data_IF_655645682681
#
_entry.id   IF_655645682681
#
_cell.length_a   1.000
_cell.length_b   1.000
_cell.length_c   1.000
_cell.angle_alpha   90.00
_cell.angle_beta   90.00
_cell.angle_gamma   90.00
#
_symmetry.space_group_name_H-M   'P 1'
#
loop_
_entity.id
_entity.type
_entity.pdbx_description
1 polymer ?
#
# COMPACT_ATOMS: atom_id res chain seq x y z
N UNK A 1 14.49 16.48 17.66
CA UNK A 1 13.28 17.22 18.00
C UNK A 1 12.28 17.14 17.19
N UNK A 2 12.62 17.58 15.79
CA UNK A 2 11.42 17.42 14.51
C UNK A 2 10.68 16.48 14.64
N UNK A 3 11.38 14.72 14.69
CA UNK A 3 10.52 13.81 14.64
C UNK A 3 9.33 13.46 15.91
N UNK A 4 10.31 14.39 16.90
CA UNK A 4 8.95 13.92 18.19
C UNK A 4 8.09 15.10 18.04
N UNK A 5 8.05 16.21 17.69
CA UNK A 5 7.15 17.58 17.18
C UNK A 5 6.08 17.00 15.83
N UNK A 6 6.49 16.03 15.36
CA UNK A 6 5.79 15.17 14.37
C UNK A 6 4.76 14.36 14.56
N UNK A 7 5.27 13.68 15.73
CA UNK A 7 4.36 12.82 16.37
C UNK A 7 3.66 12.99 17.32
N UNK A 8 4.03 14.06 18.09
CA UNK A 8 3.02 15.25 18.92
C UNK A 8 2.03 15.72 18.31
N UNK A 9 2.29 16.14 17.37
CA UNK A 9 1.37 16.92 15.44
C UNK A 9 0.15 15.60 15.17
N UNK A 10 0.76 14.47 15.11
CA UNK A 10 -0.30 13.78 14.56
C UNK A 10 -1.12 13.13 15.53
N UNK A 11 -0.34 12.73 16.74
CA UNK A 11 -1.55 12.63 17.83
C UNK A 11 -2.04 13.58 18.06
N UNK A 12 -2.21 14.66 18.13
CA UNK A 12 -2.96 16.02 18.25
C UNK A 12 -4.44 15.69 17.15
N UNK A 13 -3.47 15.71 15.99
CA UNK A 13 -4.48 15.63 14.87
C UNK A 13 -5.41 14.53 14.98
N UNK A 14 -4.77 13.13 15.37
CA UNK A 14 -5.43 11.54 15.57
C UNK A 14 -6.66 12.17 16.90
N UNK A 15 -6.51 12.77 17.86
CA UNK A 15 -7.32 13.45 19.41
C UNK A 15 -8.22 14.33 18.47
N UNK A 16 -8.15 15.25 17.70
CA UNK A 16 -8.79 16.25 17.29
C UNK A 16 -9.95 15.49 16.40
N UNK A 17 -9.70 14.90 15.23
CA UNK A 17 -10.30 14.57 14.72
C UNK A 17 -10.93 12.87 14.13
N UNK A 18 -10.64 12.42 15.68
CA UNK A 18 -10.90 10.93 15.52
C UNK A 18 -12.17 11.09 16.58
N UNK A 19 -13.28 10.89 15.74
CA UNK A 19 -14.38 10.71 16.52
C UNK A 19 -14.90 9.02 17.12
N UNK A 20 -14.97 9.11 18.26
CA UNK A 20 -15.24 7.92 19.28
C UNK A 20 -16.41 6.94 19.05
N UNK A 21 -16.67 6.09 18.04
CA UNK A 21 -17.94 5.65 18.21
C UNK A 21 -18.50 5.56 19.76
N UNK A 22 -17.81 4.73 20.72
CA UNK A 22 -18.43 4.27 21.81
C UNK A 22 -19.03 5.66 22.84
N UNK A 23 -18.42 6.50 22.52
CA UNK A 23 -18.75 7.69 23.94
C UNK A 23 -20.42 8.31 24.20
N UNK A 24 -21.29 7.53 23.33
CA UNK A 24 -22.42 8.04 23.63
C UNK A 24 -22.97 7.11 24.26
N UNK A 25 -22.63 6.40 25.30
CA UNK A 25 -23.46 5.59 26.60
C UNK A 25 -22.42 5.34 27.45
N UNK A 26 -23.04 6.75 28.30
CA UNK A 26 -22.53 7.14 29.42
C UNK A 26 -23.31 6.75 30.89
N UNK A 27 -23.56 5.95 31.58
CA UNK A 27 -23.43 5.75 32.71
C UNK A 27 -23.82 4.27 33.76
N UNK A 28 -22.98 3.75 34.13
CA UNK A 28 -22.74 2.58 34.87
C UNK A 28 -21.05 2.75 35.52
N UNK A 29 -20.35 3.46 36.45
CA UNK A 29 -18.94 3.28 36.66
C UNK A 29 -19.14 2.17 37.84
N UNK A 30 -20.39 1.93 38.53
CA UNK A 30 -20.57 0.63 39.35
C UNK A 30 -20.24 -0.41 38.88
N UNK A 31 -21.01 -1.11 38.00
CA UNK A 31 -21.09 -2.04 36.86
C UNK A 31 -20.36 -2.71 36.31
N UNK A 32 -19.03 -1.62 36.30
CA UNK A 32 -17.76 -1.86 35.17
C UNK A 32 -17.05 -2.89 36.11
N UNK A 33 -17.40 -3.07 36.91
CA UNK A 33 -15.94 -3.68 38.42
C UNK A 33 -16.77 -5.38 37.87
N UNK A 34 -17.76 -5.31 38.44
CA UNK A 34 -18.55 -6.32 38.12
C UNK A 34 -18.17 -7.45 36.73
N UNK A 35 -18.22 -6.21 35.79
CA UNK A 35 -18.47 -6.62 33.96
C UNK A 35 -17.40 -7.27 33.81
N UNK A 36 -16.02 -6.53 34.02
CA UNK A 36 -14.62 -6.62 34.03
C UNK A 36 -14.59 -8.21 34.75
N UNK A 37 -14.93 -8.92 35.59
CA UNK A 37 -14.85 -10.31 35.91
C UNK A 37 -15.68 -10.98 35.30
N UNK A 38 -16.84 -11.12 35.02
CA UNK A 38 -17.38 -12.08 33.89
C UNK A 38 -16.78 -12.08 32.76
N UNK A 39 -16.31 -10.63 32.11
CA UNK A 39 -15.74 -10.63 31.13
C UNK A 39 -14.76 -11.34 30.84
N UNK A 40 -14.14 -11.36 31.54
CA UNK A 40 -12.46 -11.79 31.87
C UNK A 40 -12.64 -13.94 32.14
N UNK A 41 -13.58 -13.96 32.39
CA UNK A 41 -14.24 -15.17 32.45
C UNK A 41 -14.77 -16.07 31.41
N UNK A 42 -15.51 -15.18 30.84
CA UNK A 42 -16.18 -15.46 29.05
C UNK A 42 -15.39 -15.03 27.92
N UNK A 43 -14.05 -14.27 28.33
CA UNK A 43 -13.10 -14.11 27.31
C UNK A 43 -12.26 -15.61 26.52
N UNK A 44 -11.88 -16.69 27.81
CA UNK A 44 -11.36 -17.42 27.19
C UNK A 44 -12.29 -18.47 26.19
N UNK A 45 -13.98 -18.52 26.74
CA UNK A 45 -14.67 -19.80 25.49
C UNK A 45 -15.03 -18.35 24.31
N UNK A 46 -15.42 -17.04 24.70
CA UNK A 46 -15.37 -16.35 23.43
C UNK A 46 -14.61 -16.40 22.45
N UNK A 47 -13.10 -16.06 22.97
CA UNK A 47 -11.96 -15.93 22.28
C UNK A 47 -11.82 -17.22 21.22
N UNK A 48 -11.80 -18.41 22.08
CA UNK A 48 -12.09 -19.76 20.88
C UNK A 48 -13.31 -19.62 19.87
N UNK A 49 -14.42 -19.23 20.57
CA UNK A 49 -15.60 -18.81 19.23
C UNK A 49 -15.04 -17.70 17.81
N UNK A 50 -14.35 -16.74 18.59
CA UNK A 50 -14.34 -15.49 18.09
C UNK A 50 -13.37 -16.18 16.79
N UNK A 51 -12.16 -16.45 17.46
CA UNK A 51 -11.01 -17.27 16.39
C UNK A 51 -11.69 -17.92 15.19
N UNK A 52 -12.71 -19.35 15.43
CA UNK A 52 -13.16 -20.28 14.76
C UNK A 52 -14.33 -19.32 14.04
N UNK A 53 -15.21 -18.66 14.27
CA UNK A 53 -16.03 -17.60 13.30
C UNK A 53 -15.17 -16.75 12.62
N UNK A 54 -14.25 -16.02 13.14
CA UNK A 54 -13.32 -15.44 12.52
C UNK A 54 -12.23 -16.58 10.82
N UNK A 55 -12.11 -17.42 11.44
CA UNK A 55 -11.85 -18.70 10.88
C UNK A 55 -12.70 -18.93 9.24
N UNK A 56 -13.85 -18.94 9.73
CA UNK A 56 -14.89 -19.48 8.73
C UNK A 56 -14.78 -17.99 7.84
N UNK A 57 -15.16 -16.79 8.63
CA UNK A 57 -15.20 -15.63 8.15
C UNK A 57 -14.25 -15.04 6.68
N UNK A 58 -12.70 -15.93 6.87
CA UNK A 58 -11.79 -15.89 6.87
C UNK A 58 -12.07 -16.57 4.87
N UNK A 59 -12.20 -17.91 5.44
CA UNK A 59 -12.63 -19.12 4.51
C UNK A 59 -13.54 -18.71 3.66
N UNK A 60 -14.64 -17.88 4.04
CA UNK A 60 -15.98 -17.60 2.96
C UNK A 60 -15.50 -16.65 1.79
N UNK A 61 -14.68 -15.33 2.91
CA UNK A 61 -14.08 -14.13 1.88
C UNK A 61 -12.73 -14.83 1.01
N UNK A 62 -12.02 -15.91 1.11
CA UNK A 62 -10.88 -16.21 0.18
C UNK A 62 -11.18 -17.26 -0.60
N UNK A 63 -12.88 -17.51 -0.63
CA UNK A 63 -13.66 -17.53 -1.67
C UNK A 63 -14.36 -17.03 -2.64
N UNK A 64 -14.25 -15.75 -2.49
CA UNK A 64 -14.88 -14.52 -3.10
C UNK A 64 -13.95 -14.15 -4.32
N UNK A 65 -13.95 -14.18 -5.69
CA UNK A 65 -12.69 -14.11 -6.83
C UNK A 65 -12.33 -12.90 -6.41
N UNK A 66 -13.32 -12.01 -6.04
CA UNK A 66 -12.61 -10.68 -5.85
C UNK A 66 -11.84 -10.20 -5.19
N UNK A 67 -12.00 -10.62 -3.89
CA UNK A 67 -10.39 -11.04 -2.69
C UNK A 67 -9.02 -11.62 -3.40
N UNK A 68 -9.73 -12.63 -4.10
CA UNK A 68 -7.93 -13.73 -4.46
C UNK A 68 -7.29 -12.55 -5.23
N UNK A 69 -8.12 -11.79 -6.46
CA UNK A 69 -7.56 -11.00 -7.17
C UNK A 69 -7.02 -9.51 -6.34
N UNK A 70 -7.28 -9.10 -5.70
CA UNK A 70 -7.13 -7.89 -4.76
C UNK A 70 -5.76 -8.35 -4.07
N UNK A 71 -5.99 -9.61 -3.52
CA UNK A 71 -4.97 -9.81 -2.74
C UNK A 71 -3.51 -10.47 -3.79
N UNK A 72 -3.59 -10.82 -4.84
CA UNK A 72 -2.50 -11.20 -5.80
C UNK A 72 -2.40 -10.07 -6.72
N UNK A 73 -2.84 -8.99 -6.51
CA UNK A 73 -2.34 -7.65 -6.93
C UNK A 73 -1.27 -6.76 -5.95
N UNK A 74 -2.13 -6.81 -4.22
CA UNK A 74 -1.28 -6.51 -3.52
C UNK A 74 0.01 -6.98 -3.40
N UNK A 75 0.30 -8.42 -3.70
CA UNK A 75 1.62 -8.82 -3.18
C UNK A 75 2.19 -8.58 -4.56
N UNK A 76 1.83 -8.53 -5.52
CA UNK A 76 2.56 -7.92 -6.72
C UNK A 76 2.48 -6.53 -6.66
N UNK A 77 2.04 -5.74 -6.34
CA UNK A 77 2.04 -4.69 -6.27
C UNK A 77 2.94 -3.98 -5.15
N UNK A 78 3.10 -4.34 -4.04
CA UNK A 78 4.14 -4.60 -2.92
C UNK A 78 5.77 -4.48 -3.14
N UNK A 79 5.64 -5.46 -4.54
CA UNK A 79 7.42 -5.87 -4.70
C UNK A 79 7.83 -4.08 -5.13
N UNK A 80 6.93 -3.45 -5.52
CA UNK A 80 7.92 -1.80 -6.23
C UNK A 80 8.65 -1.06 -5.09
N UNK A 81 7.23 -1.15 -3.94
CA UNK A 81 7.55 -0.58 -2.89
C UNK A 81 8.83 -1.08 -2.16
N UNK A 82 9.02 -1.81 -2.15
CA UNK A 82 10.39 -2.66 -1.36
C UNK A 82 11.13 -2.59 -1.94
N UNK A 83 11.34 -2.02 -3.50
CA UNK A 83 12.64 -2.05 -4.53
C UNK A 83 12.91 -0.55 -4.55
N UNK A 84 11.66 0.21 -4.12
CA UNK A 84 11.98 1.89 -3.87
C UNK A 84 12.65 2.38 -2.66
N UNK A 85 12.80 1.23 -1.53
CA UNK A 85 13.72 1.72 -0.27
C UNK A 85 15.19 1.93 -0.93
N UNK A 86 15.90 0.96 -1.95
CA UNK A 86 17.25 1.46 -3.00
C UNK A 86 17.26 2.29 -3.41
N UNK A 87 16.63 3.28 -3.58
CA UNK A 87 16.64 4.38 -4.22
C UNK A 87 17.52 5.41 -3.72
N UNK A 88 17.23 5.50 -2.08
CA UNK A 88 18.45 6.37 -1.74
C UNK A 88 19.77 6.07 -1.73
N UNK A 89 20.37 4.42 -2.08
CA UNK A 89 21.23 3.88 -2.41
C UNK A 89 21.76 4.21 -3.60
N UNK A 90 20.95 4.32 -4.56
CA UNK A 90 21.19 4.93 -5.95
C UNK A 90 21.75 6.00 -6.04
N UNK A 91 20.77 7.07 -5.07
CA UNK A 91 21.07 8.58 -5.58
C UNK A 91 22.42 8.56 -4.77
N UNK A 92 23.25 8.15 -3.67
CA UNK A 92 24.27 7.70 -3.24
C UNK A 92 25.41 7.79 -4.29
N UNK A 93 25.11 6.22 -4.67
CA UNK A 93 25.87 6.08 -6.06
C UNK A 93 25.84 6.72 -7.30
N UNK A 94 25.21 7.85 -7.47
CA UNK A 94 25.38 8.78 -8.31
C UNK A 94 26.61 9.79 -7.43
N UNK A 95 26.66 9.70 -6.29
CA UNK A 95 27.38 10.96 -5.93
C UNK A 95 26.38 12.02 -5.73
N UNK A 96 25.46 11.66 -5.46
CA UNK A 96 24.66 12.60 -4.54
C UNK A 96 24.94 12.66 -2.81
N UNK A 97 24.96 13.80 -2.11
CA UNK A 97 25.00 13.43 -0.72
C UNK A 97 24.13 13.63 0.08
N UNK A 98 24.48 12.51 1.36
CA UNK A 98 23.14 12.04 2.06
C UNK A 98 21.93 12.95 2.24
N UNK A 99 22.12 14.23 2.55
CA UNK A 99 20.91 15.33 2.72
C UNK A 99 20.60 15.15 1.29
N UNK A 100 20.92 15.36 0.37
CA UNK A 100 19.95 15.76 -1.15
C UNK A 100 19.34 14.18 -1.22
N UNK A 101 19.82 13.30 -1.26
CA UNK A 101 19.10 11.74 -1.24
C UNK A 101 18.17 12.24 -0.29
N UNK A 102 18.17 12.31 0.62
CA UNK A 102 17.15 12.17 1.80
C UNK A 102 15.79 13.29 1.35
N UNK A 103 16.30 14.11 1.24
CA UNK A 103 15.23 15.49 0.36
C UNK A 103 14.56 14.95 -0.78
N UNK A 104 15.17 14.37 -1.50
CA UNK A 104 14.65 13.77 -2.85
C UNK A 104 13.76 12.78 -2.38
N UNK A 105 14.13 11.68 -1.52
CA UNK A 105 12.90 10.57 -0.87
C UNK A 105 12.33 11.12 0.34
N UNK A 106 12.79 12.19 0.55
CA UNK A 106 10.94 12.98 1.54
C UNK A 106 10.33 13.86 0.74
N UNK A 107 10.41 14.10 -0.79
CA UNK A 107 10.10 14.83 -2.16
C UNK A 107 8.90 14.01 -2.39
N UNK A 108 9.30 12.88 -2.61
CA UNK A 108 8.54 11.63 -2.90
C UNK A 108 7.56 11.05 -2.21
N UNK A 109 8.10 11.12 -0.92
CA UNK A 109 7.30 10.28 0.28
C UNK A 109 6.03 11.83 0.04
N UNK A 110 6.45 13.25 0.28
CA UNK A 110 5.25 13.85 0.52
C UNK A 110 4.09 13.95 -0.66
N UNK A 111 5.15 13.58 -2.09
CA UNK A 111 4.05 13.17 -3.33
C UNK A 111 2.88 12.41 -3.03
N UNK A 112 3.71 11.12 -2.61
CA UNK A 112 2.67 9.98 -2.19
C UNK A 112 1.60 10.32 -1.38
N UNK A 113 1.72 11.20 -0.02
CA UNK A 113 0.64 11.21 0.80
C UNK A 113 -0.43 12.28 -0.03
N UNK A 114 0.41 13.38 -0.83
CA UNK A 114 -0.76 14.34 -1.60
C UNK A 114 -1.52 13.54 -2.70
N UNK A 115 -0.53 12.31 -3.26
CA UNK A 115 -1.12 11.49 -4.20
C UNK A 115 -2.52 10.44 -3.68
N UNK A 116 -1.88 9.91 -2.53
CA UNK A 116 -2.82 9.25 -1.42
C UNK A 116 -4.34 9.71 -1.36
N UNK A 117 -4.17 11.13 -0.82
CA UNK A 117 -5.23 11.97 -0.89
C UNK A 117 -6.44 12.47 -2.32
N UNK A 118 -5.46 12.74 -3.08
CA UNK A 118 -5.75 13.40 -4.66
C UNK A 118 -6.60 12.37 -4.92
N UNK A 119 -6.16 10.86 -4.97
CA UNK A 119 -6.53 9.73 -5.56
C UNK A 119 -7.78 9.16 -4.80
N UNK A 120 -7.40 9.40 -3.88
CA UNK A 120 -8.92 9.05 -2.94
C UNK A 120 -9.84 9.89 -3.51
N UNK A 121 -9.92 11.16 -3.31
CA UNK A 121 -10.74 12.21 -4.12
C UNK A 121 -11.43 11.77 -5.47
N UNK A 122 -10.53 11.76 -6.30
CA UNK A 122 -10.71 11.31 -7.55
C UNK A 122 -11.57 10.09 -7.78
N UNK A 123 -11.25 8.88 -6.90
CA UNK A 123 -11.89 7.55 -6.76
C UNK A 123 -12.78 7.56 -6.56
N UNK A 124 -13.18 8.59 -5.44
CA UNK A 124 -14.66 8.93 -4.93
C UNK A 124 -16.09 9.29 -5.80
N UNK A 125 -14.89 10.39 -6.72
CA UNK A 125 -15.95 10.91 -7.60
C UNK A 125 -15.79 9.89 -9.04
N UNK A 126 -15.29 9.01 -8.93
CA UNK A 126 -14.72 8.31 -10.50
C UNK A 126 -16.48 7.63 -9.93
N UNK A 127 -16.27 6.45 -8.30
CA UNK A 127 -17.34 5.76 -7.95
C UNK A 127 -18.70 6.19 -8.08
N UNK A 128 -18.87 7.24 -7.64
CA UNK A 128 -20.43 8.05 -8.44
C UNK A 128 -20.71 7.62 -9.57
N UNK A 129 -20.00 8.40 -10.39
CA UNK A 129 -20.22 8.14 -11.79
C UNK A 129 -20.49 7.10 -12.03
N UNK A 130 -19.16 5.81 -11.89
CA UNK A 130 -19.10 4.30 -12.40
C UNK A 130 -19.49 3.75 -11.15
N UNK A 131 -20.04 3.36 -10.63
CA UNK A 131 -19.92 2.41 -9.46
C UNK A 131 -19.55 1.21 -9.21
N UNK A 132 -19.25 0.54 -10.49
CA UNK A 132 -18.76 -0.96 -10.78
C UNK A 132 -17.11 -1.02 -11.03
N UNK A 133 -17.10 0.47 -11.67
CA UNK A 133 -15.76 0.42 -12.63
C UNK A 133 -14.72 1.26 -12.26
N UNK A 134 -15.37 3.03 -11.58
CA UNK A 134 -14.59 3.80 -11.45
C UNK A 134 -13.68 3.43 -10.58
N UNK A 135 -13.08 2.72 -9.76
CA UNK A 135 -12.19 2.72 -8.85
C UNK A 135 -11.06 1.57 -9.54
N UNK A 136 -11.64 0.74 -9.90
CA UNK A 136 -10.54 -0.17 -11.20
C UNK A 136 -9.93 0.84 -12.01
N UNK A 137 -10.78 1.53 -12.53
CA UNK A 137 -9.63 2.65 -13.82
C UNK A 137 -9.00 3.22 -12.60
N UNK A 138 -8.98 4.18 -11.54
CA UNK A 138 -8.29 5.00 -11.31
C UNK A 138 -7.40 3.81 -10.83
N UNK A 139 -7.40 2.64 -10.40
CA UNK A 139 -5.87 1.73 -9.95
C UNK A 139 -4.67 1.39 -11.58
N UNK A 140 -5.92 0.70 -12.36
CA UNK A 140 -4.72 0.56 -13.91
C UNK A 140 -4.57 1.70 -14.08
N UNK A 141 -4.76 3.00 -14.22
CA UNK A 141 -3.96 4.36 -14.66
C UNK A 141 -2.88 4.82 -13.46
N UNK A 142 -3.00 4.52 -12.28
CA UNK A 142 -1.64 4.46 -11.88
C UNK A 142 -0.54 3.36 -11.60
N UNK A 143 -1.28 2.22 -11.67
CA UNK A 143 -0.13 0.87 -11.76
C UNK A 143 0.44 1.10 -13.41
N UNK A 144 -0.99 1.33 -14.50
CA UNK A 144 -0.46 2.05 -16.13
C UNK A 144 1.09 2.90 -15.64
N UNK A 145 0.95 4.34 -15.21
CA UNK A 145 1.61 5.30 -14.90
C UNK A 145 3.19 4.87 -13.86
N UNK A 146 2.81 4.03 -13.33
CA UNK A 146 4.25 3.64 -12.67
C UNK A 146 5.39 3.42 -13.51
N UNK A 147 5.54 2.64 -14.29
CA UNK A 147 5.75 2.22 -15.77
C UNK A 147 6.54 3.34 -16.58
N UNK A 148 6.32 4.21 -17.29
CA UNK A 148 6.60 5.51 -17.82
C UNK A 148 7.35 6.42 -16.91
N UNK A 149 7.14 6.73 -15.28
CA UNK A 149 7.53 7.38 -14.57
C UNK A 149 9.00 6.05 -14.18
N UNK A 150 8.97 5.02 -14.04
CA UNK A 150 9.95 3.89 -13.94
C UNK A 150 11.35 4.28 -14.46
N UNK A 151 10.56 4.33 -15.98
CA UNK A 151 11.47 4.02 -17.25
C UNK A 151 11.97 5.77 -17.04
N UNK A 152 11.69 6.71 -17.33
CA UNK A 152 12.06 8.07 -17.26
C UNK A 152 13.59 8.60 -16.04
N UNK A 153 13.00 8.19 -14.94
CA UNK A 153 13.54 8.47 -13.48
C UNK A 153 14.82 7.07 -13.94
N UNK A 154 14.85 5.91 -14.54
CA UNK A 154 16.07 5.33 -13.83
C UNK A 154 16.62 5.15 -15.53
N UNK A 155 16.30 5.46 -16.73
CA UNK A 155 16.94 5.80 -18.02
C UNK A 155 16.94 6.59 -18.59
N UNK A 156 16.13 7.48 -18.31
CA UNK A 156 16.44 8.82 -19.23
C UNK A 156 17.37 9.79 -18.71
N UNK A 157 16.54 10.23 -17.33
CA UNK A 157 17.76 11.39 -16.83
C UNK A 157 18.94 10.95 -16.53
N UNK A 158 20.32 11.80 -16.68
CA UNK A 158 21.64 11.46 -16.79
C UNK A 158 22.10 11.49 -15.42
N UNK A 159 22.45 10.08 -15.34
CA UNK A 159 22.98 10.08 -14.15
C UNK A 159 23.96 10.98 -13.12
N UNK A 160 23.47 11.86 -13.13
CA UNK A 160 24.71 13.44 -12.83
C UNK A 160 24.00 14.16 -11.98
N UNK A 161 24.67 14.82 -10.87
CA UNK A 161 24.19 15.46 -9.68
C UNK A 161 23.59 16.99 -9.91
N UNK A 162 24.00 17.24 -11.37
CA UNK A 162 23.45 18.24 -12.03
C UNK A 162 22.33 18.39 -12.49
N UNK A 163 21.47 17.33 -12.46
CA UNK A 163 20.00 17.23 -12.52
C UNK A 163 18.91 16.45 -11.59
N UNK A 164 19.97 17.82 -10.44
CA UNK A 164 18.79 17.40 -9.01
C UNK A 164 17.50 18.20 -8.76
N UNK A 165 17.16 18.77 -9.63
CA UNK A 165 15.82 19.63 -9.95
C UNK A 165 14.83 18.39 -10.60
N UNK A 166 15.25 17.98 -11.97
CA UNK A 166 14.46 17.09 -12.36
C UNK A 166 14.25 15.67 -11.79
N UNK A 167 14.90 15.07 -10.89
CA UNK A 167 14.83 14.20 -9.88
C UNK A 167 14.10 14.57 -9.18
N UNK A 168 14.12 15.69 -8.50
CA UNK A 168 12.86 16.28 -7.54
C UNK A 168 11.80 16.46 -8.29
N UNK A 169 11.30 16.48 -9.18
CA UNK A 169 10.21 16.79 -10.37
C UNK A 169 9.43 15.41 -10.38
N UNK A 170 10.37 14.54 -11.06
CA UNK A 170 9.84 13.53 -11.63
C UNK A 170 9.56 12.00 -10.56
N UNK A 171 10.25 12.58 -9.11
CA UNK A 171 9.87 11.83 -8.12
C UNK A 171 8.59 12.34 -7.75
N UNK A 172 8.73 13.71 -7.40
CA UNK A 172 7.24 14.33 -7.04
C UNK A 172 5.75 13.77 -7.63
N UNK A 173 5.73 13.64 -8.94
CA UNK A 173 4.74 13.23 -9.70
C UNK A 173 4.66 12.17 -9.88
N UNK A 174 5.61 10.95 -10.02
CA UNK A 174 5.81 9.64 -9.78
C UNK A 174 5.01 9.19 -8.72
N UNK A 175 5.43 10.05 -7.47
CA UNK A 175 4.70 9.59 -6.20
C UNK A 175 3.10 10.37 -6.06
N UNK A 176 3.00 11.73 -6.71
CA UNK A 176 1.88 11.78 -7.15
C UNK A 176 0.67 10.50 -7.52
N UNK A 177 1.75 9.98 -8.76
CA UNK A 177 0.41 9.10 -9.61
C UNK A 177 0.39 7.83 -9.11
N UNK A 178 1.50 7.09 -8.61
CA UNK A 178 1.78 5.77 -8.05
C UNK A 178 0.62 5.34 -7.01
N UNK A 179 0.60 6.34 -6.15
CA UNK A 179 -0.02 6.06 -4.53
C UNK A 179 -0.90 5.32 -4.56
N UNK A 180 -1.63 5.73 -5.51
CA UNK A 180 -3.58 5.81 -5.75
C UNK A 180 -4.16 4.34 -5.60
N UNK A 181 -3.56 3.29 -5.63
CA UNK A 181 -4.11 1.83 -5.27
C UNK A 181 -4.66 1.63 -4.42
N UNK A 182 -3.65 1.78 -3.56
CA UNK A 182 -3.95 1.25 -1.92
C UNK A 182 -5.28 2.03 -1.61
N UNK A 183 -5.67 3.48 -1.53
CA UNK A 183 -6.23 4.50 -0.99
C UNK A 183 -7.80 4.59 -1.98
N UNK A 184 -7.52 4.73 -3.16
CA UNK A 184 -8.51 5.03 -3.91
C UNK A 184 -9.38 3.43 -4.30
N UNK A 185 -8.62 2.37 -4.19
CA UNK A 185 -9.38 0.83 -4.81
C UNK A 185 -9.45 0.01 -3.66
N UNK A 186 -8.07 -0.84 -3.55
CA UNK A 186 -8.26 -1.61 -2.21
C UNK A 186 -8.73 -1.95 -1.11
N UNK A 187 -8.85 -0.47 -0.33
CA UNK A 187 -9.07 -0.30 1.07
C UNK A 187 -10.70 -0.47 0.88
N UNK A 188 -11.36 0.79 -0.08
CA UNK A 188 -13.00 0.61 -0.19
C UNK A 188 -13.68 -0.70 -1.09
N UNK A 189 -12.43 -0.89 -1.85
CA UNK A 189 -13.14 -2.18 -2.43
C UNK A 189 -13.82 -3.71 -1.29
N UNK A 190 -12.31 -3.44 -0.33
CA UNK A 190 -12.69 -4.87 0.80
C UNK A 190 -13.61 -4.27 1.58
N UNK A 191 -14.02 -2.90 1.44
CA UNK A 191 -14.91 -1.88 2.75
C UNK A 191 -16.22 -2.87 1.94
N UNK A 192 -16.44 -2.66 0.96
CA UNK A 192 -17.66 -3.03 -0.01
C UNK A 192 -17.93 -4.34 0.05
N UNK A 193 -16.94 -5.56 -0.04
CA UNK A 193 -17.05 -6.67 -0.43
C UNK A 193 -17.00 -7.72 1.23
N UNK A 194 -16.69 -6.88 1.96
CA UNK A 194 -16.01 -7.67 3.50
C UNK A 194 -17.17 -7.53 4.85
N UNK A 195 -17.89 -8.27 5.55
CA UNK A 195 -18.73 -8.45 6.48
C UNK A 195 -18.16 -7.06 7.58
N UNK A 196 -18.95 -6.12 8.04
CA UNK A 196 -18.48 -5.41 9.08
C UNK A 196 -17.56 -5.49 10.08
N UNK A 197 -18.42 -7.05 10.67
CA UNK A 197 -18.15 -7.50 11.97
C UNK A 197 -16.59 -7.99 11.79
N UNK A 198 -15.79 -8.46 10.29
CA UNK A 198 -14.39 -9.11 10.54
C UNK A 198 -13.98 -8.07 9.12
N UNK A 199 -13.96 -6.64 9.40
CA UNK A 199 -13.38 -5.89 8.03
C UNK A 199 -11.92 -5.98 8.89
N UNK A 200 -11.78 -5.71 9.99
CA UNK A 200 -10.37 -4.93 10.85
C UNK A 200 -9.31 -6.27 10.49
N UNK A 201 -9.92 -7.48 10.60
CA UNK A 201 -9.20 -8.53 11.03
C UNK A 201 -8.38 -8.90 9.38
N UNK A 202 -9.66 -8.97 8.52
CA UNK A 202 -9.34 -9.59 7.04
C UNK A 202 -8.39 -8.32 6.75
N UNK A 203 -8.10 -6.92 6.90
CA UNK A 203 -7.35 -6.15 6.51
C UNK A 203 -6.17 -6.50 6.99
N UNK A 204 -6.03 -7.05 8.27
CA UNK A 204 -5.17 -7.10 9.18
C UNK A 204 -4.31 -8.07 8.25
N UNK A 205 -4.98 -9.47 7.77
CA UNK A 205 -4.40 -10.44 7.36
C UNK A 205 -4.14 -10.20 5.76
N UNK A 206 -4.69 -9.82 4.89
CA UNK A 206 -4.58 -8.94 3.60
C UNK A 206 -2.91 -8.60 3.66
N UNK A 207 -2.79 -7.61 4.75
CA UNK A 207 -1.59 -6.90 4.82
C UNK A 207 -0.57 -7.65 5.38
N UNK A 208 -0.89 -8.35 6.50
CA UNK A 208 0.30 -10.11 6.91
C UNK A 208 0.82 -9.92 5.91
N UNK A 209 -0.19 -10.96 4.26
CA UNK A 209 -0.07 -11.59 3.28
C UNK A 209 0.64 -10.45 2.07
N UNK A 210 0.72 -9.59 2.45
CA UNK A 210 1.23 -8.72 0.97
C UNK A 210 2.81 -8.13 1.68
N UNK A 211 2.91 -7.93 2.86
CA UNK A 211 4.37 -7.62 3.45
C UNK A 211 5.26 -8.63 3.66
N UNK A 212 4.71 -9.80 3.60
CA UNK A 212 5.31 -11.06 3.79
C UNK A 212 5.87 -11.72 2.80
N UNK A 213 5.24 -11.36 1.51
CA UNK A 213 5.84 -11.29 0.18
C UNK A 213 6.70 -10.63 -0.24
N UNK A 214 6.26 -9.63 0.08
CA UNK A 214 7.35 -8.41 -0.48
C UNK A 214 8.43 -8.23 0.15
N UNK A 215 9.01 -8.87 1.37
CA UNK A 215 10.16 -8.82 1.86
C UNK A 215 10.76 -9.78 1.29
N UNK A 216 10.45 -10.85 0.45
CA UNK A 216 11.43 -11.19 -1.08
C UNK A 216 12.15 -10.50 -2.05
N UNK A 217 11.21 -9.43 -2.26
CA UNK A 217 11.79 -8.06 -3.37
C UNK A 217 12.71 -7.79 -3.06
N UNK A 218 13.38 -7.52 -1.53
CA UNK A 218 14.78 -6.42 -1.71
C UNK A 218 15.92 -7.48 -1.92
N UNK A 219 16.00 -9.24 -1.15
CA UNK A 219 16.86 -9.68 -1.98
C UNK A 219 16.84 -10.01 -3.53
N UNK A 220 15.87 -9.91 -3.80
CA UNK A 220 15.82 -10.10 -5.26
C UNK A 220 16.46 -8.90 -6.30
N UNK A 221 16.00 -7.86 -6.00
CA UNK A 221 16.65 -6.47 -6.43
C UNK A 221 18.13 -6.68 -6.14
N UNK A 222 18.64 -7.06 -5.06
CA UNK A 222 20.41 -7.46 -4.72
C UNK A 222 20.76 -8.49 -5.73
N UNK A 223 20.19 -9.62 -5.51
CA UNK A 223 20.63 -10.46 -6.74
C UNK A 223 20.48 -10.36 -7.83
N UNK A 224 20.01 -9.48 -8.55
CA UNK A 224 19.35 -9.16 -9.98
C UNK A 224 20.82 -8.22 -10.21
N UNK A 225 20.78 -7.20 -9.39
CA UNK A 225 21.86 -6.48 -9.53
C UNK A 225 23.31 -6.78 -9.46
N UNK A 226 23.48 -7.94 -8.60
CA UNK A 226 24.86 -8.59 -8.70
C UNK A 226 24.78 -9.60 -9.57
N UNK A 227 24.26 -10.48 -9.92
CA UNK A 227 24.44 -11.71 -10.89
C UNK A 227 24.00 -11.54 -12.45
N UNK A 228 23.22 -10.46 -12.48
CA UNK A 228 22.83 -10.26 -13.69
C UNK A 228 23.13 -8.52 -14.67
N UNK A 229 23.87 -7.80 -13.23
CA UNK A 229 23.62 -6.40 -14.04
C UNK A 229 25.69 -6.02 -13.55
N UNK A 230 26.11 -6.97 -12.75
CA UNK A 230 27.59 -7.46 -12.46
C UNK A 230 27.43 -6.25 -11.50
N UNK A 231 26.95 -5.71 -10.42
CA UNK A 231 27.19 -5.00 -9.11
C UNK A 231 28.20 -5.85 -8.50
N UNK A 232 29.08 -5.32 -8.49
CA UNK A 232 30.41 -5.08 -7.19
C UNK A 232 30.40 -4.28 -5.95
N UNK A 233 30.30 -4.76 -4.99
CA UNK A 233 29.45 -4.03 -3.76
C UNK A 233 31.32 -3.42 -3.12
N UNK A 234 32.44 -4.40 -3.66
CA UNK A 234 33.88 -4.25 -3.13
C UNK A 234 34.15 -3.28 -4.30
N UNK A 235 33.74 -2.70 -5.25
CA UNK A 235 34.15 -1.87 -6.34
C UNK A 235 33.56 -0.14 -5.91
N UNK A 236 32.91 -0.11 -4.84
CA UNK A 236 32.26 1.06 -4.41
C UNK A 236 32.82 2.30 -3.66
N UNK A 237 33.35 3.45 -4.37
CA UNK A 237 33.58 4.14 -3.56
C UNK A 237 32.97 4.78 -2.65
N UNK A 238 32.98 5.01 -1.24
CA UNK A 238 32.02 6.01 -0.65
C UNK A 238 31.80 6.90 -0.49
N UNK A 239 32.86 7.87 -1.01
CA UNK A 239 33.20 8.93 -1.37
C UNK A 239 33.16 9.58 -2.53
N UNK A 240 33.28 8.99 -3.86
CA UNK A 240 32.91 9.50 -5.00
C UNK A 240 31.29 9.09 -5.90
N UNK A 241 31.36 7.85 -5.42
CA UNK A 241 29.96 7.14 -6.14
C UNK A 241 30.81 6.46 -7.48
N UNK A 242 29.63 5.62 -7.46
CA UNK A 242 31.15 4.84 -8.70
C UNK A 242 29.29 4.53 -9.65
N UNK A 243 29.79 5.37 -10.71
CA UNK A 243 28.52 5.39 -12.12
C UNK A 243 28.34 4.19 -12.95
N UNK A 244 28.68 3.01 -12.70
CA UNK A 244 29.09 1.58 -13.02
C UNK A 244 27.85 1.16 -12.24
N UNK A 245 28.40 1.34 -11.38
CA UNK A 245 27.34 0.08 -9.97
C UNK A 245 26.36 0.78 -9.79
N UNK A 246 25.97 2.42 -9.82
CA UNK A 246 24.53 3.15 -9.91
C UNK A 246 23.50 2.43 -11.58
N UNK A 247 24.38 2.48 -12.29
CA UNK A 247 23.89 1.81 -13.50
C UNK A 247 23.16 0.54 -13.57
N UNK A 248 24.18 0.08 -13.21
CA UNK A 248 23.78 -1.82 -12.79
C UNK A 248 22.75 -1.69 -11.72
N UNK A 249 22.75 -1.48 -10.58
CA UNK A 249 21.23 -0.93 -9.37
C UNK A 249 20.07 0.10 -10.38
N UNK A 250 20.41 0.76 -11.27
CA UNK A 250 18.95 1.45 -11.81
C UNK A 250 18.36 0.25 -12.87
N UNK A 251 19.36 -0.38 -13.44
CA UNK A 251 18.47 -1.61 -14.39
C UNK A 251 18.04 -2.85 -13.67
N UNK A 252 18.43 -2.83 -12.48
CA UNK A 252 18.12 -3.85 -11.62
C UNK A 252 16.32 -3.88 -10.57
N UNK A 253 16.58 -2.18 -10.52
CA UNK A 253 15.23 -1.27 -10.13
C UNK A 253 14.38 -1.52 -11.03
N UNK A 254 14.70 -0.69 -12.20
CA UNK A 254 13.65 -1.07 -13.21
C UNK A 254 13.06 -2.11 -13.51
N UNK A 255 13.61 -3.27 -13.62
CA UNK A 255 13.01 -4.66 -13.84
C UNK A 255 12.46 -4.86 -12.91
N UNK A 256 12.23 -4.62 -11.86
CA UNK A 256 11.60 -5.04 -10.38
C UNK A 256 10.72 -3.65 -10.19
N UNK A 257 10.47 -3.15 -11.02
CA UNK A 257 9.37 -1.99 -10.63
C UNK A 257 8.42 -2.23 -12.08
N UNK A 258 9.07 -2.16 -13.32
CA UNK A 258 8.06 -2.37 -14.47
C UNK A 258 7.22 -3.56 -14.40
N UNK A 259 7.78 -4.57 -14.06
CA UNK A 259 7.21 -6.13 -14.54
C UNK A 259 6.28 -6.40 -13.52
N UNK A 260 6.33 -5.93 -12.03
CA UNK A 260 5.11 -5.95 -11.11
C UNK A 260 4.35 -4.85 -11.32
N UNK A 261 4.93 -3.57 -11.81
CA UNK A 261 3.78 -2.53 -12.21
C UNK A 261 2.80 -3.01 -13.39
N UNK A 262 3.22 -3.52 -14.86
CA UNK A 262 2.86 -4.60 -15.38
C UNK A 262 1.95 -5.52 -15.36
N UNK A 263 1.94 -6.43 -14.18
CA UNK A 263 1.44 -7.94 -13.83
C UNK A 263 0.12 -7.01 -12.95
N UNK A 264 0.34 -5.92 -12.29
CA UNK A 264 -0.92 -5.22 -11.31
C UNK A 264 -2.19 -5.16 -11.89
N UNK A 265 -1.59 -4.44 -13.37
CA UNK A 265 -2.29 -3.57 -14.03
C UNK A 265 -3.04 -4.87 -15.15
N UNK A 266 -2.63 -5.91 -15.40
CA UNK A 266 -3.54 -6.97 -15.60
C UNK A 266 -4.10 -7.74 -14.91
N UNK A 267 -3.64 -7.74 -13.57
CA UNK A 267 -4.96 -8.14 -12.65
C UNK A 267 -5.69 -7.77 -11.94
N UNK A 268 -5.75 -6.60 -12.18
CA UNK A 268 -7.26 -5.09 -12.07
C UNK A 268 -8.29 -5.69 -13.59
N UNK A 269 -7.50 -6.35 -14.37
CA UNK A 269 -8.47 -6.35 -15.50
C UNK A 269 -9.31 -7.57 -15.29
N UNK A 270 -9.19 -8.69 -14.78
CA UNK A 270 -10.36 -9.49 -14.20
C UNK A 270 -11.21 -9.17 -13.38
N UNK A 271 -10.83 -7.82 -13.05
CA UNK A 271 -11.84 -7.24 -11.60
C UNK A 271 -13.38 -6.71 -12.16
N UNK A 272 -12.90 -5.97 -13.36
CA UNK A 272 -14.27 -5.72 -13.96
C UNK A 272 -15.52 -6.30 -13.84
N UNK A 273 -15.29 -7.32 -14.24
CA UNK A 273 -16.50 -8.53 -14.80
C UNK A 273 -16.78 -9.02 -13.15
N UNK A 274 -15.89 -9.42 -12.43
CA UNK A 274 -16.09 -10.18 -10.85
C UNK A 274 -16.62 -9.40 -9.49
N UNK A 275 -15.96 -8.26 -9.87
CA UNK A 275 -16.31 -7.01 -8.72
C UNK A 275 -17.94 -6.79 -9.01
N UNK A 276 -18.69 -6.82 -10.03
CA UNK A 276 -19.78 -6.66 -10.47
C UNK A 276 -20.75 -7.47 -9.53
N UNK A 277 -20.73 -8.64 -10.05
CA UNK A 277 -21.20 -10.29 -9.49
C UNK A 277 -21.00 -10.25 -7.75
N UNK A 278 -19.32 -9.91 -7.31
CA UNK A 278 -19.29 -10.53 -6.03
C UNK A 278 -19.89 -9.52 -5.01
N UNK A 279 -20.14 -8.12 -5.75
CA UNK A 279 -20.41 -6.95 -4.89
C UNK A 279 -22.62 -7.06 -4.73
N UNK A 280 -22.51 -7.36 -5.65
CA UNK A 280 -24.46 -7.92 -5.77
C UNK A 280 -24.66 -8.59 -4.53
N UNK A 281 -24.01 -9.71 -4.95
CA UNK A 281 -24.33 -10.76 -3.69
C UNK A 281 -23.78 -10.82 -2.23
N UNK A 282 -22.81 -9.58 -1.70
CA UNK A 282 -22.38 -9.46 -1.07
C UNK A 282 -23.69 -8.28 -0.44
N UNK A 283 -24.59 -7.40 -1.79
CA UNK A 283 -25.51 -6.50 -0.50
C UNK A 283 -26.59 -7.49 -0.66
N UNK A 284 -26.41 -8.48 -1.32
CA UNK A 284 -27.94 -9.56 -0.89
C UNK A 284 -27.99 -10.37 0.55
N UNK A 285 -26.49 -10.40 0.61
CA UNK A 285 -26.29 -10.82 2.09
C UNK A 285 -26.56 -10.39 2.93
N UNK A 286 -25.87 -8.66 2.94
CA UNK A 286 -26.07 -7.61 3.92
C UNK A 286 -27.83 -7.24 4.08
N UNK A 287 -28.22 -7.17 3.43
CA UNK A 287 -30.08 -7.52 3.32
C UNK A 287 -30.31 -8.53 3.86
N UNK A 288 -30.48 -10.04 3.74
CA UNK A 288 -30.86 -10.91 4.60
C UNK A 288 -30.74 -10.75 5.90
N UNK A 289 -29.41 -10.18 5.89
CA UNK A 289 -28.63 -9.79 7.40
C UNK A 289 -29.56 -8.92 8.43
N UNK A 290 -30.12 -8.26 7.61
CA UNK A 290 -31.02 -7.04 8.21
C UNK A 290 -32.38 -7.48 8.25
N UNK A 291 -32.76 -8.41 7.34
CA UNK A 291 -34.29 -8.66 7.27
C UNK A 291 -34.57 -9.61 8.59
N UNK A 292 -33.63 -10.43 9.05
CA UNK A 292 -33.56 -11.61 10.43
C UNK A 292 -33.24 -10.70 11.54
N UNK A 293 -33.07 -9.52 11.50
CA UNK A 293 -32.81 -8.27 13.26
C UNK A 293 -34.39 -7.74 13.29
#
# INVERSE_FOLDING_TARGET
MVMAALSCLIAFLVHAFVADPRRTTTNHDTSQALFRDEVMDKGNANSVSLWVESWQAMKAVTRVPTFQYIVLQGIVGSLPWTALVFLTLWFELIGFDHNSSAALVGIFATGCALGSFVGGIIADQMSRLYPNSGRIMCAQFCAFMGIPFSWFLLRVIPQSVSSYSTYAATLFLMGLTISWCATATNGPMFAEVVPVKHRTMIYAFDRAFEVSFSSFAAPVVGILAEKMYGYDPKSVDPVVGSGREALALSRGLFSMMAVPFGLCGLFYTPLYWNFRHDRENARIATAKETEMI
#
